data_IF_560467031318
#
_entry.id   IF_560467031318
#
_cell.length_a   1.000
_cell.length_b   1.000
_cell.length_c   1.000
_cell.angle_alpha   90.00
_cell.angle_beta   90.00
_cell.angle_gamma   90.00
#
_symmetry.space_group_name_H-M   'P 1'
#
loop_
_entity.id
_entity.type
_entity.pdbx_description
1 polymer ?
#
# COMPACT_ATOMS: atom_id res chain seq x y z
N UNK A 1 9.34 21.02 16.76
CA UNK A 1 10.63 20.48 16.31
C UNK A 1 10.36 19.08 17.43
N UNK A 2 10.47 18.31 16.24
CA UNK A 2 10.28 16.94 16.31
C UNK A 2 11.47 16.02 17.34
N UNK A 3 11.44 15.14 18.36
CA UNK A 3 12.25 14.47 19.15
C UNK A 3 12.89 13.39 18.68
N UNK A 4 14.59 13.75 18.15
CA UNK A 4 14.88 12.67 17.56
C UNK A 4 14.98 11.15 18.05
N UNK A 5 14.95 11.14 19.59
CA UNK A 5 15.36 9.90 20.24
C UNK A 5 13.44 9.32 19.81
N UNK A 6 12.61 10.11 19.78
CA UNK A 6 11.33 9.21 19.44
C UNK A 6 10.95 8.79 18.13
N UNK A 7 11.44 9.26 16.88
CA UNK A 7 11.81 8.91 15.76
C UNK A 7 12.56 7.44 15.38
N UNK A 8 13.77 7.59 16.07
CA UNK A 8 14.57 6.22 16.36
C UNK A 8 14.22 5.32 16.91
N UNK A 9 13.31 5.27 17.90
CA UNK A 9 12.99 4.07 18.50
C UNK A 9 11.55 3.50 18.14
N UNK A 10 11.57 2.72 16.82
CA UNK A 10 10.52 1.97 16.22
C UNK A 10 9.66 1.35 17.37
N UNK A 11 10.35 0.52 18.15
CA UNK A 11 10.00 -0.52 19.04
C UNK A 11 8.93 0.26 20.40
N UNK A 12 9.09 2.04 20.59
CA UNK A 12 8.60 2.52 20.95
C UNK A 12 6.80 2.42 20.81
N UNK A 13 5.95 1.77 21.79
CA UNK A 13 4.05 2.12 20.91
C UNK A 13 4.13 4.15 21.19
N UNK A 14 4.98 4.74 21.34
CA UNK A 14 4.79 6.46 21.07
C UNK A 14 5.51 6.54 19.90
N UNK A 15 5.94 5.79 19.17
CA UNK A 15 7.02 6.21 18.21
C UNK A 15 5.88 6.52 16.88
N UNK A 16 5.92 7.88 16.51
CA UNK A 16 5.21 8.14 15.16
C UNK A 16 5.67 7.64 14.18
N UNK A 17 6.43 7.14 14.01
CA UNK A 17 6.82 6.14 12.42
C UNK A 17 5.99 5.00 12.35
N UNK A 18 6.00 4.22 13.81
CA UNK A 18 4.82 3.33 13.58
C UNK A 18 4.02 3.24 12.83
N UNK A 19 3.17 4.37 13.36
CA UNK A 19 1.78 4.89 12.67
C UNK A 19 1.91 4.97 11.62
N UNK A 20 2.72 5.77 10.66
CA UNK A 20 2.87 6.23 9.73
C UNK A 20 3.14 4.81 8.37
N UNK A 21 4.06 4.03 9.09
CA UNK A 21 4.39 2.58 8.59
C UNK A 21 2.59 1.62 8.26
N UNK A 22 2.33 1.85 9.45
CA UNK A 22 0.93 0.78 9.84
C UNK A 22 -0.01 1.15 8.62
N UNK A 23 0.12 2.32 8.55
CA UNK A 23 -1.37 3.08 7.58
C UNK A 23 -0.54 2.48 6.11
N UNK A 24 0.37 2.80 5.25
CA UNK A 24 0.96 2.20 4.28
C UNK A 24 1.97 0.87 4.71
N UNK A 25 2.23 0.22 5.00
CA UNK A 25 2.65 -0.99 5.08
C UNK A 25 1.70 -1.99 4.65
N UNK A 26 0.36 -2.29 4.84
CA UNK A 26 -0.20 -3.22 4.31
C UNK A 26 -0.50 -3.86 3.23
N UNK A 27 -0.89 -4.80 2.64
CA UNK A 27 -1.36 -5.41 1.53
C UNK A 27 -2.13 -4.27 0.49
N UNK A 28 -3.45 -3.87 1.14
CA UNK A 28 -4.12 -2.51 0.05
C UNK A 28 -3.20 -1.72 -0.30
N UNK A 29 -3.09 -1.29 0.82
CA UNK A 29 -2.23 -0.04 0.27
C UNK A 29 -1.25 0.09 -0.36
N UNK A 30 -0.29 -1.06 -0.67
CA UNK A 30 0.92 -1.52 -1.22
C UNK A 30 0.29 -1.56 -2.79
N UNK A 31 -0.67 -2.32 -2.92
CA UNK A 31 -1.11 -2.47 -4.29
C UNK A 31 -2.04 -1.37 -5.15
N UNK A 32 -2.79 -0.76 -3.85
CA UNK A 32 -3.47 0.81 -4.53
C UNK A 32 -2.47 1.80 -5.13
N UNK A 33 -0.66 1.94 -4.46
CA UNK A 33 -0.20 2.89 -4.33
C UNK A 33 0.86 2.23 -5.76
N UNK A 34 1.12 0.90 -5.91
CA UNK A 34 1.41 0.32 -6.91
C UNK A 34 0.75 0.64 -8.54
N UNK A 35 -0.62 0.45 -8.33
CA UNK A 35 -1.49 0.30 -9.75
C UNK A 35 -1.24 1.83 -9.97
N UNK A 36 -1.61 2.76 -9.09
CA UNK A 36 -1.63 4.32 -9.47
C UNK A 36 -0.28 4.76 -9.86
N UNK A 37 0.90 4.21 -9.63
CA UNK A 37 2.18 4.42 -10.52
C UNK A 37 2.68 3.99 -11.51
N UNK A 38 1.71 3.01 -11.60
CA UNK A 38 2.21 2.49 -13.53
C UNK A 38 0.73 3.39 -14.36
N UNK A 39 0.23 4.05 -13.81
CA UNK A 39 -0.74 5.06 -14.69
C UNK A 39 -0.27 6.57 -14.46
N UNK A 40 -0.26 7.37 -15.42
CA UNK A 40 0.02 8.51 -16.27
C UNK A 40 -1.02 9.56 -15.40
N UNK A 41 -2.62 8.82 -15.97
CA UNK A 41 -3.71 9.24 -15.71
C UNK A 41 -4.54 9.11 -14.59
N UNK A 42 -5.36 9.80 -14.18
CA UNK A 42 -6.24 9.72 -12.67
C UNK A 42 -6.68 8.18 -13.12
N UNK A 43 -7.27 7.26 -12.13
CA UNK A 43 -8.00 6.48 -12.26
C UNK A 43 -9.25 6.52 -11.68
N UNK A 44 -10.22 5.85 -11.64
CA UNK A 44 -11.57 5.74 -11.37
C UNK A 44 -12.06 4.62 -10.51
N UNK A 45 -12.63 4.28 -9.30
CA UNK A 45 -12.71 3.84 -8.63
C UNK A 45 -12.95 2.19 -9.06
N UNK A 46 -13.81 2.14 -10.28
CA UNK A 46 -13.83 1.34 -10.71
C UNK A 46 -12.78 0.93 -11.65
N UNK A 47 -12.19 1.44 -12.22
CA UNK A 47 -10.80 1.13 -12.57
C UNK A 47 -9.92 0.40 -11.56
N UNK A 48 -9.42 0.96 -10.72
CA UNK A 48 -9.14 0.96 -9.75
C UNK A 48 -9.56 -0.93 -9.11
N UNK A 49 -10.89 -1.26 -8.83
CA UNK A 49 -11.16 -2.47 -8.29
C UNK A 49 -11.06 -3.40 -9.40
N UNK A 50 -10.84 -3.34 -10.48
CA UNK A 50 -10.82 -4.39 -11.88
C UNK A 50 -9.59 -4.29 -11.57
N UNK A 51 -8.53 -3.33 -11.64
CA UNK A 51 -6.62 -3.88 -11.14
C UNK A 51 -6.45 -4.37 -10.46
N UNK A 52 -7.35 -4.65 -9.27
CA UNK A 52 -6.86 -5.06 -7.91
C UNK A 52 -8.21 -6.14 -7.68
N UNK A 53 -8.05 -7.39 -8.42
CA UNK A 53 -9.67 -8.12 -8.67
C UNK A 53 -10.00 -8.37 -7.38
N UNK A 54 -8.65 -9.05 -6.73
CA UNK A 54 -9.20 -9.52 -4.75
C UNK A 54 -9.87 -8.14 -3.96
N UNK A 55 -9.88 -7.27 -4.35
CA UNK A 55 -9.83 -6.68 -2.96
C UNK A 55 -11.82 -6.08 -3.20
N UNK A 56 -12.13 -5.76 -1.66
CA UNK A 56 -13.57 -5.54 -2.09
C UNK A 56 -14.00 -4.46 -2.25
N UNK A 57 -15.20 -3.94 -2.52
CA UNK A 57 -15.61 -2.42 -2.75
C UNK A 57 -15.19 -1.55 -1.11
N UNK A 58 -15.88 -2.46 0.07
CA UNK A 58 -15.57 -1.66 1.19
C UNK A 58 -14.01 -1.65 1.64
N UNK A 59 -13.61 -2.35 1.29
CA UNK A 59 -11.23 -2.27 1.59
C UNK A 59 -10.99 -1.63 0.71
N UNK A 60 -11.20 -1.12 -0.76
CA UNK A 60 -11.12 -0.42 -1.11
C UNK A 60 -11.19 1.11 -1.12
N UNK A 61 -12.92 1.43 -0.47
CA UNK A 61 -12.64 2.43 -0.28
C UNK A 61 -12.32 3.22 1.38
N UNK A 62 -12.05 2.38 2.58
CA UNK A 62 -11.55 2.47 3.27
C UNK A 62 -9.90 2.86 2.83
N UNK A 63 -9.31 2.04 2.30
CA UNK A 63 -7.48 2.11 2.06
C UNK A 63 -7.21 3.28 0.88
N UNK A 64 -8.35 3.86 -0.02
CA UNK A 64 -8.89 5.15 -0.48
C UNK A 64 -8.30 6.00 0.26
N UNK A 65 -9.34 6.20 1.19
CA UNK A 65 -9.22 7.11 2.44
C UNK A 65 -8.20 7.30 3.12
N UNK A 66 -7.87 6.22 3.70
CA UNK A 66 -6.43 5.92 4.25
C UNK A 66 -5.14 7.23 3.53
N UNK A 67 -5.46 6.81 2.22
CA UNK A 67 -4.24 7.21 1.55
C UNK A 67 -4.39 8.95 1.29
N UNK A 68 -5.90 9.03 1.41
CA UNK A 68 -6.12 10.20 1.02
C UNK A 68 -5.98 11.46 2.24
N UNK A 69 -6.12 11.29 3.10
CA UNK A 69 -5.91 11.70 4.56
C UNK A 69 -4.44 11.72 5.09
N UNK A 70 -3.57 10.47 4.62
CA UNK A 70 -2.42 10.38 4.40
C UNK A 70 -1.58 11.71 3.82
N UNK A 71 -2.23 12.09 2.73
CA UNK A 71 -1.56 12.87 1.45
C UNK A 71 -0.68 12.13 0.21
N UNK A 72 -0.98 10.95 0.56
CA UNK A 72 -0.30 9.94 -0.93
C UNK A 72 -1.24 10.17 -1.94
N UNK A 73 -2.65 10.05 -2.01
CA UNK A 73 -3.47 10.50 -2.98
C UNK A 73 -4.36 11.36 -3.26
N UNK A 74 -4.59 12.04 -3.71
CA UNK A 74 -6.02 12.92 -4.41
C UNK A 74 -7.02 12.40 -4.85
N UNK A 75 -8.06 13.08 -4.28
CA UNK A 75 -9.62 12.60 -4.83
C UNK A 75 -10.30 13.77 -5.35
N UNK A 76 -10.55 13.85 -6.92
CA UNK A 76 -11.18 14.64 -7.52
C UNK A 76 -12.69 14.30 -8.05
N UNK A 77 -13.39 15.01 -7.24
CA UNK A 77 -15.26 15.08 -7.91
C UNK A 77 -15.61 15.91 -9.02
N UNK A 78 -16.28 15.03 -9.90
CA UNK A 78 -16.69 16.15 -11.20
C UNK A 78 -18.34 16.31 -11.40
N UNK A 79 -18.46 17.78 -11.16
CA UNK A 79 -20.14 18.18 -11.06
C UNK A 79 -20.76 17.32 -12.21
N UNK A 80 -20.71 15.61 -12.56
CA UNK A 80 -20.75 15.61 -14.01
C UNK A 80 -22.46 14.60 -13.62
N UNK A 81 -22.95 14.17 -15.01
CA UNK A 81 -24.39 12.78 -14.74
C UNK A 81 -24.11 12.25 -15.42
N UNK A 82 -23.82 10.86 -15.06
CA UNK A 82 -23.37 10.86 -13.56
C UNK A 82 -22.12 11.39 -13.20
N UNK A 83 -22.29 11.43 -11.83
CA UNK A 83 -21.12 11.98 -11.10
C UNK A 83 -19.81 11.23 -11.40
N UNK A 84 -18.41 11.81 -12.04
CA UNK A 84 -17.46 10.99 -11.86
C UNK A 84 -16.53 11.43 -10.77
N UNK A 85 -15.75 10.60 -10.36
CA UNK A 85 -14.72 10.55 -9.14
C UNK A 85 -13.19 9.99 -9.66
N UNK A 86 -11.98 10.57 -9.66
CA UNK A 86 -11.49 10.09 -9.78
C UNK A 86 -9.95 10.35 -9.02
N UNK A 87 -9.12 9.22 -9.08
CA UNK A 87 -8.06 9.36 -7.96
C UNK A 87 -6.47 9.53 -8.65
N UNK A 88 -5.94 10.06 -8.00
CA UNK A 88 -4.08 10.17 -8.36
C UNK A 88 -2.94 10.19 -7.53
N UNK A 89 -2.44 9.70 -7.94
CA UNK A 89 -1.23 9.84 -6.96
C UNK A 89 -0.02 11.05 -6.72
N UNK A 90 0.10 11.09 -5.27
CA UNK A 90 0.91 12.47 -5.29
C UNK A 90 2.29 12.71 -5.04
N UNK A 91 2.80 13.75 -5.22
CA UNK A 91 4.25 13.69 -5.25
C UNK A 91 5.01 13.21 -3.92
N UNK A 92 4.13 13.14 -2.69
CA UNK A 92 4.08 12.18 -1.73
C UNK A 92 4.80 10.97 -1.99
N UNK A 93 3.81 10.18 -3.00
CA UNK A 93 3.43 8.48 -3.18
C UNK A 93 4.92 8.72 -4.24
N UNK A 94 5.36 9.44 -5.48
CA UNK A 94 6.13 9.09 -6.14
C UNK A 94 7.42 9.17 -5.42
N UNK A 95 7.51 10.00 -3.95
CA UNK A 95 9.07 10.20 -3.11
C UNK A 95 8.93 8.75 -2.88
N UNK A 96 7.91 7.90 -2.43
CA UNK A 96 7.97 6.73 -2.08
C UNK A 96 8.10 5.05 -2.63
N UNK A 97 7.76 5.59 -4.03
CA UNK A 97 7.36 4.25 -4.59
C UNK A 97 8.91 3.90 -5.25
N UNK A 98 10.07 4.29 -5.01
CA UNK A 98 11.46 3.79 -5.31
C UNK A 98 12.14 2.83 -4.30
N UNK A 99 11.37 3.28 -2.85
CA UNK A 99 11.58 2.34 -1.74
C UNK A 99 10.91 1.30 -2.12
N UNK A 100 9.30 1.62 -2.22
CA UNK A 100 8.19 0.60 -2.25
C UNK A 100 8.85 -0.82 -3.50
N UNK A 101 9.33 -0.30 -4.55
CA UNK A 101 9.72 -0.79 -6.13
C UNK A 101 11.07 -1.72 -5.28
N UNK A 102 11.69 -1.57 -4.28
CA UNK A 102 13.14 -2.16 -4.31
C UNK A 102 12.58 -2.88 -3.22
N UNK A 103 11.34 -3.07 -2.61
CA UNK A 103 11.30 -4.02 -1.77
C UNK A 103 10.42 -4.99 -2.54
N UNK A 104 9.54 -4.88 -3.73
CA UNK A 104 8.68 -5.52 -4.05
C UNK A 104 9.93 -6.61 -4.76
N UNK A 105 10.93 -5.52 -5.59
CA UNK A 105 12.31 -6.28 -6.42
C UNK A 105 12.55 -7.90 -4.99
N UNK A 106 12.70 -7.02 -3.95
CA UNK A 106 13.46 -8.28 -3.24
C UNK A 106 11.80 -9.24 -3.07
N UNK A 107 11.16 -9.12 -2.62
CA UNK A 107 10.45 -9.87 -2.75
C UNK A 107 10.68 -10.96 -3.56
N UNK A 108 10.46 -10.70 -4.94
CA UNK A 108 10.67 -11.32 -6.12
C UNK A 108 11.69 -12.29 -6.57
N UNK A 109 12.56 -11.87 -5.78
CA UNK A 109 14.02 -12.53 -6.09
C UNK A 109 14.31 -13.58 -4.67
N UNK A 110 13.20 -13.18 -3.63
CA UNK A 110 13.23 -14.24 -2.44
C UNK A 110 12.21 -15.46 -2.52
N UNK A 111 11.46 -14.84 -3.55
CA UNK A 111 9.80 -15.95 -3.07
C UNK A 111 10.00 -17.14 -3.47
N UNK A 112 10.43 -17.88 -4.36
CA UNK A 112 11.05 -19.19 -4.47
C UNK A 112 11.71 -20.16 -3.42
N UNK A 113 12.10 -19.61 -2.61
CA UNK A 113 12.94 -19.58 -1.45
C UNK A 113 12.55 -19.54 -0.15
N UNK A 114 11.51 -18.86 -0.08
CA UNK A 114 10.92 -18.42 1.24
C UNK A 114 9.61 -19.47 1.06
N UNK A 115 8.89 -19.36 -0.26
CA UNK A 115 8.26 -20.83 -0.24
C UNK A 115 8.39 -21.68 -0.18
N UNK A 116 9.85 -22.62 -0.80
CA UNK A 116 10.32 -23.71 -0.35
C UNK A 116 10.14 -23.85 1.39
N UNK A 117 11.06 -23.02 1.72
CA UNK A 117 11.26 -22.81 3.40
C UNK A 117 9.47 -23.13 3.96
N UNK A 118 8.71 -22.50 3.77
CA UNK A 118 7.37 -22.82 3.97
C UNK A 118 7.08 -24.40 4.11
N UNK A 119 7.32 -24.90 2.68
CA UNK A 119 6.65 -26.44 2.49
C UNK A 119 7.76 -27.25 3.60
N UNK A 120 8.78 -26.90 3.47
CA UNK A 120 9.25 -27.95 4.08
C UNK A 120 9.28 -28.01 5.45
N UNK A 121 9.22 -26.34 6.11
CA UNK A 121 8.54 -26.04 7.17
C UNK A 121 7.24 -27.08 7.61
N UNK A 122 6.25 -26.88 6.94
CA UNK A 122 4.52 -27.62 7.26
C UNK A 122 5.32 -29.17 7.15
N UNK A 123 5.78 -29.97 6.22
CA UNK A 123 5.77 -31.07 6.35
C UNK A 123 6.70 -31.72 7.31
N UNK A 124 7.60 -30.94 8.06
CA UNK A 124 7.60 -31.31 9.41
C UNK A 124 7.13 -31.11 10.56
N UNK A 125 6.36 -29.97 10.10
CA UNK A 125 4.96 -30.33 11.69
C UNK A 125 4.21 -31.14 11.15
N UNK A 126 3.84 -32.10 10.07
CA UNK A 126 2.86 -32.66 9.87
C UNK A 126 3.82 -34.38 10.25
N UNK A 127 4.83 -34.73 10.53
CA UNK A 127 5.84 -35.92 10.92
C UNK A 127 5.77 -35.80 12.31
N UNK A 128 5.57 -35.13 13.03
CA UNK A 128 5.71 -35.22 14.87
C UNK A 128 4.42 -35.84 15.55
#
# INVERSE_FOLDING_TARGET
MTNPVFIRDLTSPECPIRNVLARIADKWSLLVLYTLSQQNDPMRFKALQRAIPDISQKMLTSTLRTLEQDGFIVRKAYAEVPPRVEYQSTERAASLMPHLNALFGWAIDHMQSIIRDREVYTAKGNES
#
